data_IF_065121483198
#
_entry.id   IF_065121483198
#
_cell.length_a   1.000
_cell.length_b   1.000
_cell.length_c   1.000
_cell.angle_alpha   90.00
_cell.angle_beta   90.00
_cell.angle_gamma   90.00
#
_symmetry.space_group_name_H-M   'P 1'
#
loop_
_entity.id
_entity.type
_entity.pdbx_description
1 polymer ?
#
# COMPACT_ATOMS: atom_id res chain seq x y z
N UNK A 1 5.98 -4.95 14.33
CA UNK A 1 6.36 -3.37 13.40
C UNK A 1 7.45 -2.94 14.05
N UNK A 2 8.70 -2.51 13.16
CA UNK A 2 9.73 -2.06 13.65
C UNK A 2 10.05 -0.72 12.90
N UNK A 3 11.03 0.59 13.51
CA UNK A 3 10.93 1.49 12.38
C UNK A 3 11.47 1.22 10.93
N UNK A 4 12.76 0.01 10.82
CA UNK A 4 12.69 -0.86 9.92
C UNK A 4 11.90 -1.06 8.73
N UNK A 5 11.14 -1.95 9.59
CA UNK A 5 9.81 -2.63 8.77
C UNK A 5 8.85 -1.00 8.22
N UNK A 6 8.79 0.01 8.74
CA UNK A 6 8.00 0.95 8.29
C UNK A 6 8.73 1.76 7.02
N UNK A 7 10.16 1.65 7.24
CA UNK A 7 10.79 2.30 5.80
C UNK A 7 10.80 1.77 4.88
N UNK A 8 10.90 0.39 5.09
CA UNK A 8 10.76 -0.43 3.74
C UNK A 8 9.23 -0.39 3.32
N UNK A 9 8.43 -0.21 4.10
CA UNK A 9 6.92 -0.43 3.42
C UNK A 9 6.97 1.16 2.42
N UNK A 10 7.27 1.64 2.83
CA UNK A 10 7.36 2.94 2.52
C UNK A 10 7.79 3.04 1.54
N UNK A 11 8.90 2.64 0.80
CA UNK A 11 10.19 2.49 0.06
C UNK A 11 9.07 1.69 -0.92
N UNK A 12 8.23 0.74 -0.40
CA UNK A 12 7.90 -0.09 -1.60
C UNK A 12 6.61 0.17 -2.32
N UNK A 13 5.65 1.07 -1.23
CA UNK A 13 4.65 2.32 -1.74
C UNK A 13 4.61 2.72 -2.86
N UNK A 14 6.19 3.42 -2.44
CA UNK A 14 6.53 4.54 -3.38
C UNK A 14 7.22 3.78 -4.75
N UNK A 15 7.43 3.15 -4.51
CA UNK A 15 7.98 2.95 -5.78
C UNK A 15 6.78 1.88 -6.48
N UNK A 16 5.89 1.49 -6.25
CA UNK A 16 4.31 1.13 -6.68
C UNK A 16 3.63 2.57 -7.31
N UNK A 17 3.97 3.34 -6.66
CA UNK A 17 3.02 4.75 -6.93
C UNK A 17 4.29 5.17 -8.74
N UNK A 18 5.43 4.60 -8.82
CA UNK A 18 6.62 5.29 -9.75
C UNK A 18 7.02 6.42 -10.21
N UNK A 19 7.22 7.07 -8.72
CA UNK A 19 7.74 8.33 -8.41
C UNK A 19 8.89 8.19 -7.35
N UNK A 20 10.15 9.05 -7.67
CA UNK A 20 11.11 9.40 -7.02
C UNK A 20 11.11 9.68 -5.19
N UNK A 21 11.81 9.21 -4.34
CA UNK A 21 11.78 9.67 -2.78
C UNK A 21 11.55 11.72 -3.18
N UNK A 22 12.63 11.76 -3.81
CA UNK A 22 12.28 13.60 -4.19
C UNK A 22 11.41 13.89 -4.60
N UNK A 23 10.97 13.34 -5.61
CA UNK A 23 9.52 14.27 -6.32
C UNK A 23 8.45 14.17 -5.41
N UNK A 24 8.24 12.80 -4.44
CA UNK A 24 7.19 12.33 -3.72
C UNK A 24 7.57 13.77 -2.25
N UNK A 25 8.68 13.74 -1.59
CA UNK A 25 8.98 15.04 -0.87
C UNK A 25 8.84 16.51 -1.03
N UNK A 26 8.66 16.40 -2.51
CA UNK A 26 8.02 17.96 -3.11
C UNK A 26 7.17 18.23 -3.38
N UNK A 27 6.37 16.97 -3.56
CA UNK A 27 5.03 16.97 -4.19
C UNK A 27 4.55 17.09 -2.85
N UNK A 28 4.80 16.96 -1.71
CA UNK A 28 4.05 16.75 0.21
C UNK A 28 4.41 18.35 0.43
N UNK A 29 5.40 19.02 -0.03
CA UNK A 29 5.77 20.19 0.18
C UNK A 29 6.73 20.42 1.52
N UNK A 30 8.00 19.14 1.18
CA UNK A 30 8.91 18.80 1.90
C UNK A 30 10.12 19.22 1.43
N UNK A 31 11.17 19.31 2.12
CA UNK A 31 12.52 19.42 1.71
C UNK A 31 12.94 18.19 0.90
N UNK A 32 13.88 18.02 -0.06
CA UNK A 32 13.94 17.54 -1.08
C UNK A 32 14.43 16.01 -0.74
N UNK A 33 15.14 15.92 0.38
CA UNK A 33 15.39 15.00 0.82
C UNK A 33 14.32 14.17 1.87
N UNK A 34 13.24 14.39 2.38
CA UNK A 34 12.48 14.15 3.27
C UNK A 34 12.04 12.87 3.36
N UNK A 35 11.36 11.97 2.60
CA UNK A 35 11.24 10.92 2.11
C UNK A 35 12.61 10.02 2.29
N UNK A 36 13.56 10.58 2.01
CA UNK A 36 15.35 9.44 2.02
C UNK A 36 15.06 9.11 3.03
N UNK A 37 15.29 10.60 4.09
CA UNK A 37 15.71 10.18 5.43
C UNK A 37 14.77 9.43 5.94
N UNK A 38 13.58 8.92 6.26
CA UNK A 38 12.54 8.20 6.19
C UNK A 38 13.13 6.52 5.66
N UNK A 39 13.10 6.77 4.88
CA UNK A 39 13.53 5.27 3.86
C UNK A 39 14.32 4.96 4.62
N UNK A 40 15.76 5.52 4.88
CA UNK A 40 17.11 5.20 4.99
C UNK A 40 17.21 5.24 6.84
N UNK A 41 16.23 4.95 7.43
CA UNK A 41 15.95 5.20 8.64
C UNK A 41 16.25 6.51 9.48
N UNK A 42 17.32 7.37 8.97
CA UNK A 42 17.89 8.47 9.60
C UNK A 42 16.53 9.39 10.26
N UNK A 43 15.05 9.31 10.43
CA UNK A 43 14.17 9.95 10.42
C UNK A 43 13.34 8.95 10.53
N UNK A 44 12.10 9.71 11.65
CA UNK A 44 10.43 8.86 11.28
C UNK A 44 9.79 10.21 11.44
N UNK A 45 8.59 10.04 10.36
CA UNK A 45 7.60 11.19 10.33
C UNK A 45 7.02 11.42 11.36
N UNK A 46 6.00 12.33 11.45
CA UNK A 46 5.58 12.89 12.80
C UNK A 46 4.23 12.31 12.26
N UNK A 47 2.93 12.32 13.33
CA UNK A 47 1.89 11.95 13.26
C UNK A 47 0.87 12.48 12.10
N UNK A 48 1.17 13.42 11.94
CA UNK A 48 0.60 14.43 10.82
C UNK A 48 1.46 14.02 9.27
N UNK A 49 2.60 13.48 9.54
CA UNK A 49 3.52 13.50 8.63
C UNK A 49 2.60 12.18 8.21
N UNK A 50 2.49 11.46 8.71
CA UNK A 50 1.72 9.54 8.40
C UNK A 50 0.72 10.34 7.60
N UNK A 51 -0.14 11.42 7.95
CA UNK A 51 -1.42 11.41 7.52
C UNK A 51 -1.22 11.99 5.87
N UNK A 52 -0.42 12.77 5.50
CA UNK A 52 0.25 13.10 4.44
C UNK A 52 0.74 12.58 3.75
N UNK A 53 1.47 11.55 4.07
CA UNK A 53 2.16 10.37 3.31
C UNK A 53 0.99 9.65 2.66
N UNK A 54 -0.16 8.93 3.76
CA UNK A 54 -1.28 8.56 3.16
C UNK A 54 -2.24 8.85 2.12
N UNK A 55 -2.14 10.76 2.56
CA UNK A 55 -3.36 11.03 1.32
C UNK A 55 -2.32 11.32 -0.27
N UNK A 56 -1.32 11.55 0.28
CA UNK A 56 -0.05 11.28 -1.56
C UNK A 56 -0.76 10.32 -2.27
N UNK A 57 -0.14 8.99 -1.44
CA UNK A 57 0.09 7.57 -1.77
C UNK A 57 -1.60 7.12 -1.80
N UNK A 58 -2.80 7.85 -1.85
CA UNK A 58 -4.05 7.15 -1.82
C UNK A 58 -4.09 6.28 -1.27
N UNK A 59 -3.97 5.86 0.23
CA UNK A 59 -4.19 4.85 1.09
C UNK A 59 -4.64 5.65 2.36
N UNK A 60 -5.06 4.38 3.33
CA UNK A 60 -5.14 4.98 4.45
C UNK A 60 -4.05 4.40 5.34
N UNK A 61 -4.31 5.09 6.34
CA UNK A 61 -3.17 4.99 7.37
C UNK A 61 -2.70 3.23 7.63
N UNK A 62 -4.36 2.48 8.09
CA UNK A 62 -4.46 1.12 8.34
C UNK A 62 -3.31 0.13 7.04
N UNK A 63 -3.68 0.71 5.53
CA UNK A 63 -3.03 0.12 4.86
C UNK A 63 -1.47 0.19 4.82
N UNK A 64 -1.23 1.65 4.86
CA UNK A 64 0.34 2.36 5.25
C UNK A 64 1.23 1.06 6.20
N UNK A 65 0.20 1.12 7.43
CA UNK A 65 0.80 -0.03 8.52
C UNK A 65 0.46 -1.65 8.42
N UNK A 66 -0.08 -1.92 7.15
CA UNK A 66 -0.20 -3.35 7.00
C UNK A 66 1.31 -3.92 5.98
N UNK A 67 2.30 -4.44 6.08
CA UNK A 67 3.36 -4.51 5.46
C UNK A 67 3.38 -5.64 4.93
N UNK A 68 2.06 -6.56 5.15
CA UNK A 68 2.04 -8.38 4.82
C UNK A 68 1.13 -7.88 3.13
N UNK A 69 0.32 -6.60 2.99
CA UNK A 69 -0.64 -6.41 2.12
C UNK A 69 0.43 -6.06 0.91
N UNK A 70 -0.50 -6.59 -0.25
CA UNK A 70 0.67 -6.52 -1.71
C UNK A 70 0.40 -5.53 -2.24
N UNK A 71 -1.00 -4.85 -2.04
CA UNK A 71 -1.08 -3.10 -3.48
C UNK A 71 -2.32 -2.79 -2.63
N UNK A 72 -2.47 -1.99 -1.47
CA UNK A 72 -3.20 -1.25 -0.72
C UNK A 72 -4.15 -0.76 -2.17
N UNK A 73 -3.63 0.56 -2.83
CA UNK A 73 -4.16 1.15 -4.03
C UNK A 73 -4.85 0.19 -5.21
N UNK A 74 -4.50 -0.90 -5.79
CA UNK A 74 -5.21 -1.61 -6.26
C UNK A 74 -6.32 -2.38 -5.23
N UNK A 75 -5.91 -2.73 -3.88
CA UNK A 75 -6.99 -3.07 -3.62
C UNK A 75 -8.18 -2.00 -3.23
N UNK A 76 -7.87 -1.09 -2.92
CA UNK A 76 -8.69 0.19 -3.13
C UNK A 76 -9.49 0.07 -3.90
N UNK A 77 -9.21 0.28 -5.24
CA UNK A 77 -9.82 0.41 -6.65
C UNK A 77 -10.59 -1.02 -6.65
N UNK A 78 -10.31 -1.75 -6.66
CA UNK A 78 -11.38 -2.84 -6.34
C UNK A 78 -12.42 -2.46 -5.21
N UNK A 79 -11.90 -2.14 -4.62
CA UNK A 79 -13.67 -2.40 -3.41
C UNK A 79 -14.04 -0.99 -3.90
N UNK A 80 -13.37 0.06 -4.22
CA UNK A 80 -14.48 1.38 -4.83
C UNK A 80 -15.19 0.35 -6.24
N UNK A 81 -14.73 -0.51 -6.86
CA UNK A 81 -15.71 -1.09 -7.99
C UNK A 81 -16.41 -1.73 -7.81
N UNK A 82 -16.47 -2.49 -6.75
CA UNK A 82 -17.31 -4.00 -5.88
C UNK A 82 -18.61 -3.45 -4.87
N UNK A 83 -18.13 -1.84 -5.14
CA UNK A 83 -19.56 -1.25 -4.21
C UNK A 83 -20.74 -0.65 -4.92
N UNK A 84 -20.57 -0.83 -6.14
CA UNK A 84 -21.66 -0.72 -7.30
C UNK A 84 -22.19 -1.99 -8.06
N UNK A 85 -21.94 -3.07 -7.63
CA UNK A 85 -22.39 -4.33 -7.56
C UNK A 85 -23.31 -4.89 -6.59
N UNK A 86 -23.96 -5.39 -7.27
CA UNK A 86 -25.28 -6.52 -7.02
C UNK A 86 -25.05 -7.76 -6.15
N UNK A 87 -25.47 -8.15 -5.20
CA UNK A 87 -25.73 -8.99 -4.67
C UNK A 87 -24.39 -10.05 -5.06
N UNK A 88 -25.82 -10.64 -6.19
CA UNK A 88 -25.03 -11.14 -7.12
C UNK A 88 -23.73 -11.53 -7.98
N UNK A 89 -23.67 -10.65 -8.19
CA UNK A 89 -21.99 -10.44 -8.57
C UNK A 89 -21.16 -10.27 -7.85
N UNK A 90 -21.72 -9.30 -6.97
CA UNK A 90 -20.57 -9.60 -5.21
C UNK A 90 -19.90 -11.28 -5.20
N UNK A 91 -21.49 -11.90 -5.07
CA UNK A 91 -21.25 -13.24 -4.72
C UNK A 91 -20.11 -14.04 -5.87
N UNK A 92 -20.29 -13.72 -7.17
CA UNK A 92 -19.22 -14.03 -7.89
C UNK A 92 -18.29 -13.60 -8.29
N UNK A 93 -18.04 -12.60 -7.82
CA UNK A 93 -16.57 -11.57 -7.46
C UNK A 93 -15.83 -12.58 -6.22
N UNK A 94 -16.41 -12.86 -5.22
CA UNK A 94 -15.87 -13.39 -4.02
C UNK A 94 -15.71 -15.08 -4.25
N UNK A 95 -16.44 -15.49 -5.69
CA UNK A 95 -15.93 -16.86 -5.81
C UNK A 95 -14.60 -16.94 -6.31
N UNK A 96 -14.53 -16.13 -7.45
CA UNK A 96 -13.37 -15.54 -8.32
C UNK A 96 -12.12 -15.78 -7.51
N UNK A 97 -12.40 -14.65 -6.31
CA UNK A 97 -11.30 -14.12 -5.81
C UNK A 97 -10.77 -15.33 -4.72
N UNK A 98 -11.41 -16.29 -4.60
CA UNK A 98 -11.11 -17.01 -3.13
C UNK A 98 -10.27 -18.26 -4.11
N UNK A 99 -11.06 -18.48 -5.48
CA UNK A 99 -10.54 -18.96 -6.52
C UNK A 99 -8.49 -18.72 -6.48
N UNK A 100 -8.41 -17.79 -7.02
CA UNK A 100 -7.41 -17.08 -7.27
C UNK A 100 -6.27 -17.31 -5.89
N UNK A 101 -6.70 -17.61 -4.46
CA UNK A 101 -6.60 -17.28 -3.82
C UNK A 101 -5.87 -19.22 -3.38
N UNK A 102 -6.57 -19.75 -3.91
CA UNK A 102 -6.92 -21.12 -3.30
C UNK A 102 -5.71 -21.77 -4.36
N UNK A 103 -5.77 -21.53 -5.68
CA UNK A 103 -4.86 -21.53 -6.86
C UNK A 103 -3.33 -21.22 -6.24
N UNK A 104 -3.15 -20.29 -5.29
CA UNK A 104 -1.71 -20.28 -4.99
C UNK A 104 -1.35 -21.30 -4.16
N UNK A 105 -1.87 -21.44 -3.27
CA UNK A 105 -1.71 -22.51 -2.37
C UNK A 105 -1.41 -23.37 -2.38
N UNK A 106 -2.44 -24.50 -3.26
CA UNK A 106 -2.05 -26.14 -4.11
C UNK A 106 -0.88 -25.97 -4.38
N UNK A 107 -0.25 -24.79 -5.34
CA UNK A 107 0.66 -24.61 -6.14
C UNK A 107 2.41 -24.91 -4.93
N UNK A 108 1.94 -23.96 -3.93
CA UNK A 108 3.05 -24.35 -2.95
C UNK A 108 2.95 -25.67 -1.89
N UNK A 109 1.52 -26.41 -2.60
CA UNK A 109 1.71 -27.93 -1.45
C UNK A 109 2.13 -28.47 -2.33
N UNK A 110 1.75 -28.82 -3.77
CA UNK A 110 2.72 -29.48 -4.69
C UNK A 110 3.78 -29.20 -4.78
N UNK A 111 4.81 -28.24 -4.39
CA UNK A 111 5.77 -28.11 -4.48
C UNK A 111 6.62 -28.42 -3.36
#
# INVERSE_FOLDING_TARGET
MTDKDFSLRLAKLREEKGVSARDMSLSMGQNPGYINNIESGKSMPSLSGIFYICKYLGITPKDLFDIDAASPSKANELYSIAKGLSNEQLDNLIALAKGLRKSRSPLKGVA
#
